data_IF_530944296604
#
_entry.id   IF_530944296604
#
_cell.length_a   1.000
_cell.length_b   1.000
_cell.length_c   1.000
_cell.angle_alpha   90.00
_cell.angle_beta   90.00
_cell.angle_gamma   90.00
#
_symmetry.space_group_name_H-M   'P 1'
#
loop_
_entity.id
_entity.type
_entity.pdbx_description
1 polymer ?
#
# COMPACT_ATOMS: atom_id res chain seq x y z
N UNK A 1 -6.10 27.71 22.99
CA UNK A 1 -6.15 26.35 22.68
C UNK A 1 -6.45 26.46 21.25
N UNK A 2 -5.88 26.33 19.96
CA UNK A 2 -5.94 26.87 18.77
C UNK A 2 -6.20 25.22 18.43
N UNK A 3 -7.45 25.41 18.28
CA UNK A 3 -8.23 23.97 17.47
C UNK A 3 -7.62 24.23 15.84
N UNK A 4 -6.56 23.41 15.51
CA UNK A 4 -6.35 23.30 14.03
C UNK A 4 -7.45 22.42 13.67
N UNK A 5 -8.15 23.18 13.00
CA UNK A 5 -8.83 22.49 12.16
C UNK A 5 -8.39 21.86 10.87
N UNK A 6 -7.20 21.28 11.14
CA UNK A 6 -6.95 20.24 9.86
C UNK A 6 -7.95 20.04 8.70
N UNK A 7 -8.14 20.26 7.85
CA UNK A 7 -8.97 20.08 6.09
C UNK A 7 -9.02 18.34 6.71
N UNK A 8 -8.05 17.62 6.75
CA UNK A 8 -8.25 16.46 6.64
C UNK A 8 -8.39 15.80 7.86
N UNK A 9 -8.68 16.25 9.09
CA UNK A 9 -9.33 15.65 10.18
C UNK A 9 -10.67 15.11 10.55
N UNK A 10 -11.69 16.01 9.67
CA UNK A 10 -13.60 15.25 9.68
C UNK A 10 -13.86 14.90 8.61
N UNK A 11 -13.30 14.95 7.48
CA UNK A 11 -14.07 14.14 6.62
C UNK A 11 -13.40 14.54 4.74
N UNK A 12 -13.30 13.12 4.17
CA UNK A 12 -13.46 12.72 3.16
C UNK A 12 -12.49 11.83 2.38
N UNK A 13 -13.40 10.19 2.20
CA UNK A 13 -12.18 9.60 2.03
C UNK A 13 -11.47 10.13 0.84
N UNK A 14 -10.72 10.25 0.69
CA UNK A 14 -10.16 10.43 -0.62
C UNK A 14 -10.68 9.86 -2.12
N UNK A 15 -10.96 10.38 -2.87
CA UNK A 15 -11.09 10.05 -3.85
C UNK A 15 -10.13 9.11 -4.45
N UNK A 16 -8.71 9.61 -4.62
CA UNK A 16 -7.90 8.58 -4.87
C UNK A 16 -6.54 9.20 -3.41
N UNK A 17 -6.20 7.48 -2.75
CA UNK A 17 -5.31 7.85 -1.68
C UNK A 17 -3.74 7.84 -2.07
N UNK A 18 -4.14 7.67 -3.76
CA UNK A 18 -2.36 7.44 -4.42
C UNK A 18 -1.95 8.47 -4.38
N UNK A 19 -2.68 9.54 -5.16
CA UNK A 19 -2.78 11.05 -5.36
C UNK A 19 -2.81 12.15 -4.17
N UNK A 20 -3.43 11.77 -3.24
CA UNK A 20 -3.48 12.11 -1.51
C UNK A 20 -1.94 11.89 -1.06
N UNK A 21 -1.72 10.88 -1.51
CA UNK A 21 -0.22 10.41 -1.10
C UNK A 21 0.88 11.12 -1.63
N UNK A 22 0.87 11.36 -3.18
CA UNK A 22 2.07 12.29 -3.95
C UNK A 22 2.04 13.90 -3.45
N UNK A 23 0.96 14.41 -3.17
CA UNK A 23 0.61 15.82 -3.25
C UNK A 23 1.51 15.75 -1.68
N UNK A 24 1.15 15.27 -0.74
CA UNK A 24 1.25 15.04 0.65
C UNK A 24 3.22 14.86 0.97
N UNK A 25 3.26 13.96 -0.06
CA UNK A 25 5.08 14.18 -0.11
C UNK A 25 5.69 15.05 -0.91
N UNK A 26 4.76 15.97 -1.81
CA UNK A 26 5.26 16.75 -2.32
C UNK A 26 5.54 18.25 -1.59
N UNK A 27 4.30 17.97 -0.72
CA UNK A 27 4.84 19.62 0.06
C UNK A 27 4.99 19.29 2.01
N UNK A 28 5.65 18.16 1.86
CA UNK A 28 6.20 17.42 3.11
C UNK A 28 5.19 17.56 4.48
N UNK A 29 3.59 17.37 4.11
CA UNK A 29 2.79 17.32 4.44
C UNK A 29 2.40 16.06 5.94
N UNK A 30 3.21 15.54 6.71
CA UNK A 30 3.19 14.49 6.90
C UNK A 30 1.84 13.86 7.92
N UNK A 31 0.77 14.50 8.08
CA UNK A 31 -0.75 14.00 9.28
C UNK A 31 -1.31 13.42 7.46
N UNK A 32 -1.37 14.20 6.75
CA UNK A 32 -1.40 13.70 4.92
C UNK A 32 -1.18 12.51 4.69
N UNK A 33 0.50 12.51 5.04
CA UNK A 33 0.59 10.95 4.30
C UNK A 33 0.75 10.00 5.07
N UNK A 34 0.60 9.89 6.72
CA UNK A 34 -0.23 9.11 7.00
C UNK A 34 -1.39 8.12 7.27
N UNK A 35 -2.26 9.66 6.76
CA UNK A 35 -3.36 9.29 6.24
C UNK A 35 -4.02 8.64 5.12
N UNK A 36 -3.05 9.16 4.29
CA UNK A 36 -3.35 8.60 2.67
C UNK A 36 -2.26 7.33 3.06
N UNK A 37 -1.51 6.62 3.59
CA UNK A 37 -1.21 5.72 3.48
C UNK A 37 -2.52 4.35 4.95
N UNK A 38 -2.94 5.04 5.32
CA UNK A 38 -3.92 4.07 6.35
C UNK A 38 -5.60 3.90 4.95
N UNK A 39 -5.34 4.89 4.45
CA UNK A 39 -6.19 4.63 3.71
C UNK A 39 -6.03 3.57 2.23
N UNK A 40 -5.05 3.91 1.40
CA UNK A 40 -4.46 2.82 0.70
C UNK A 40 -4.37 1.39 1.55
N UNK A 41 -3.91 1.00 2.64
CA UNK A 41 -3.93 -0.14 3.31
C UNK A 41 -5.46 -0.64 3.96
N UNK A 42 -6.17 0.41 3.87
CA UNK A 42 -7.73 -0.07 4.32
C UNK A 42 -8.15 -0.69 3.21
N UNK A 43 -7.91 -0.03 1.91
CA UNK A 43 -8.90 -0.62 0.80
C UNK A 43 -8.02 -1.51 -0.03
N UNK A 44 -7.00 -2.25 0.07
CA UNK A 44 -5.99 -2.85 -0.61
C UNK A 44 -7.14 -3.93 -0.58
N UNK A 45 -7.20 -5.07 -1.42
CA UNK A 45 -8.12 -6.18 -1.56
C UNK A 45 -7.48 -7.54 -1.91
N UNK A 46 -7.80 -8.47 -1.96
CA UNK A 46 -7.42 -9.79 -2.80
C UNK A 46 -7.26 -9.49 -4.08
N UNK A 47 -8.83 -9.50 -4.64
CA UNK A 47 -8.78 -9.22 -6.09
C UNK A 47 -8.54 -7.97 -6.47
N UNK A 48 -7.52 -6.99 -5.07
CA UNK A 48 -7.05 -5.96 -6.51
C UNK A 48 -5.61 -5.95 -6.35
N UNK A 49 -5.12 -6.59 -5.35
CA UNK A 49 -3.87 -5.97 -5.28
C UNK A 49 -2.89 -6.14 -6.56
N UNK A 50 -3.03 -7.43 -7.42
CA UNK A 50 -2.01 -8.05 -8.36
C UNK A 50 -2.73 -6.82 -9.57
N UNK A 51 -3.26 -6.20 -10.01
CA UNK A 51 -3.93 -5.19 -10.36
C UNK A 51 -2.73 -3.73 -10.11
N UNK A 52 -3.20 -3.56 -8.91
CA UNK A 52 -2.52 -2.86 -8.37
C UNK A 52 -0.93 -2.54 -8.44
N UNK A 53 -0.39 -3.84 -8.70
CA UNK A 53 0.94 -4.33 -8.64
C UNK A 53 1.29 -3.85 -10.16
N UNK A 54 0.76 -4.08 -10.89
CA UNK A 54 1.00 -3.82 -12.50
C UNK A 54 0.73 -2.22 -12.42
N UNK A 55 -0.28 -1.57 -12.11
CA UNK A 55 -0.82 -0.33 -12.81
C UNK A 55 -0.72 0.58 -12.20
N UNK A 56 -0.06 0.63 -10.66
CA UNK A 56 0.34 1.72 -9.79
C UNK A 56 1.61 1.75 -9.85
N UNK A 57 1.80 3.00 -10.59
CA UNK A 57 3.49 3.26 -10.25
C UNK A 57 3.98 3.94 -8.74
N UNK A 58 2.78 4.59 -8.00
CA UNK A 58 3.43 4.73 -7.11
C UNK A 58 3.89 3.56 -5.84
N UNK A 59 3.61 2.64 -6.32
CA UNK A 59 4.16 1.15 -5.42
C UNK A 59 5.85 0.99 -5.47
N UNK A 60 6.08 1.63 -6.60
CA UNK A 60 7.52 1.17 -7.02
C UNK A 60 8.41 3.04 -6.68
N UNK A 61 7.52 3.77 -7.31
CA UNK A 61 8.19 4.79 -6.45
C UNK A 61 8.47 5.79 -5.20
N UNK A 62 7.77 5.16 -3.86
CA UNK A 62 7.51 5.10 -2.71
C UNK A 62 7.41 4.40 -2.07
N UNK A 63 9.06 3.96 -0.94
CA UNK A 63 8.85 2.93 -0.28
C UNK A 63 7.78 2.77 0.95
N UNK A 64 7.87 3.57 1.29
CA UNK A 64 5.70 3.67 2.29
C UNK A 64 4.92 3.15 1.98
N UNK A 65 4.14 3.26 0.49
CA UNK A 65 3.15 2.48 -0.43
C UNK A 65 3.84 0.88 -0.94
N UNK A 66 5.34 0.68 -1.13
CA UNK A 66 5.83 -0.34 -1.27
C UNK A 66 5.79 -1.68 0.14
N UNK A 67 5.86 -0.62 1.31
CA UNK A 67 6.20 -1.03 2.51
C UNK A 67 4.50 -2.20 2.86
N UNK A 68 3.53 -1.15 2.87
CA UNK A 68 1.65 -1.23 2.62
C UNK A 68 1.68 -2.49 1.93
N UNK A 69 1.69 -2.58 0.93
CA UNK A 69 1.72 -3.72 -0.23
C UNK A 69 2.41 -5.20 0.26
N UNK A 70 3.67 -4.90 0.88
CA UNK A 70 4.46 -5.87 1.34
C UNK A 70 3.79 -6.31 2.28
N UNK A 71 3.21 -5.50 3.34
CA UNK A 71 2.75 -5.89 4.54
C UNK A 71 1.73 -7.15 4.59
N UNK A 72 0.58 -6.72 3.56
CA UNK A 72 -0.71 -7.08 3.17
C UNK A 72 -0.35 -8.25 2.15
N UNK A 73 0.69 -8.30 1.69
CA UNK A 73 1.12 -9.76 0.74
C UNK A 73 1.70 -10.86 1.65
N UNK A 74 2.30 -10.48 2.83
CA UNK A 74 2.73 -11.48 3.69
C UNK A 74 1.75 -11.80 4.56
N UNK A 75 0.38 -10.83 4.90
CA UNK A 75 -0.52 -11.22 5.79
C UNK A 75 -1.50 -12.17 4.90
N UNK A 76 -1.58 -11.99 3.49
CA UNK A 76 -2.56 -12.55 2.66
C UNK A 76 -2.15 -13.61 1.49
N UNK A 77 -0.88 -14.06 2.18
CA UNK A 77 0.03 -15.10 0.81
C UNK A 77 -0.99 -15.98 0.95
N UNK A 78 -2.17 -16.55 1.87
CA UNK A 78 -2.55 -18.28 1.37
C UNK A 78 -3.37 -17.96 -0.02
N UNK A 79 -3.77 -16.65 0.32
CA UNK A 79 -4.68 -16.11 -0.66
C UNK A 79 -3.90 -15.71 -1.93
N UNK A 80 -2.88 -15.43 -2.60
CA UNK A 80 -1.98 -15.24 -3.30
C UNK A 80 -1.71 -16.31 -4.45
N UNK A 81 -2.14 -15.96 -5.59
CA UNK A 81 -1.74 -17.31 -6.17
C UNK A 81 -0.25 -17.32 -6.81
N UNK A 82 -0.09 -18.34 -6.40
CA UNK A 82 1.54 -18.77 -6.76
C UNK A 82 2.09 -18.39 -8.15
N UNK A 83 1.34 -18.25 -9.59
CA UNK A 83 1.83 -17.99 -10.40
C UNK A 83 2.40 -16.05 -10.25
N UNK A 84 1.46 -15.77 -9.66
CA UNK A 84 1.91 -14.37 -9.29
C UNK A 84 2.97 -13.89 -8.70
N UNK A 85 3.90 -14.85 -7.96
CA UNK A 85 5.31 -14.53 -7.06
C UNK A 85 6.59 -14.23 -8.51
N UNK A 86 6.69 -14.00 -9.10
CA UNK A 86 7.64 -13.24 -10.08
C UNK A 86 7.37 -11.65 -10.08
N UNK A 87 6.23 -11.30 -10.32
CA UNK A 87 5.38 -10.02 -10.12
C UNK A 87 5.67 -9.25 -8.97
N UNK A 88 5.08 -9.98 -7.76
CA UNK A 88 5.29 -9.34 -6.30
C UNK A 88 7.18 -9.72 -6.10
N UNK A 89 8.05 -10.05 -6.28
CA UNK A 89 9.01 -10.80 -6.10
C UNK A 89 10.25 -9.16 -7.34
N UNK A 90 9.58 -8.65 -8.12
CA UNK A 90 10.07 -7.84 -8.98
C UNK A 90 9.62 -6.40 -8.29
N UNK A 91 8.22 -6.08 -8.24
CA UNK A 91 7.75 -5.05 -7.78
C UNK A 91 7.68 -4.64 -6.18
N UNK A 92 7.53 -5.84 -5.31
CA UNK A 92 7.72 -5.94 -4.23
C UNK A 92 9.01 -6.24 -3.15
N UNK A 93 9.97 -6.89 -3.67
CA UNK A 93 11.31 -7.43 -3.60
C UNK A 93 11.02 -8.76 -2.52
N UNK A 94 9.40 -9.12 -2.45
CA UNK A 94 9.12 -10.28 -1.91
C UNK A 94 9.16 -11.67 -2.56
N UNK A 95 10.11 -12.40 -1.73
CA UNK A 95 10.46 -13.85 -2.15
C UNK A 95 8.98 -14.48 -1.48
N UNK A 96 7.47 -14.58 -2.21
CA UNK A 96 6.50 -15.55 -1.57
C UNK A 96 6.87 -16.43 -1.58
N UNK A 97 7.21 -17.49 -2.26
CA UNK A 97 8.03 -19.15 -2.66
C UNK A 97 8.82 -19.24 -0.62
N UNK A 98 9.99 -18.08 -0.63
CA UNK A 98 10.53 -18.23 0.33
C UNK A 98 9.76 -18.50 1.55
N UNK A 99 8.89 -17.51 1.41
CA UNK A 99 7.50 -17.18 2.57
C UNK A 99 7.38 -18.33 3.09
N UNK A 100 6.49 -18.97 1.99
CA UNK A 100 5.32 -20.04 1.94
C UNK A 100 6.24 -21.21 2.45
N UNK A 101 7.60 -21.40 1.94
CA UNK A 101 8.72 -22.85 2.70
C UNK A 101 8.51 -22.46 4.01
N UNK A 102 9.04 -21.20 4.80
CA UNK A 102 9.30 -20.83 6.20
C UNK A 102 7.60 -21.08 7.11
N UNK A 103 6.87 -21.62 6.14
CA UNK A 103 5.42 -21.09 7.08
C UNK A 103 4.25 -22.51 7.16
N UNK A 104 4.94 -23.35 6.67
CA UNK A 104 4.85 -25.50 6.60
C UNK A 104 3.16 -25.54 5.95
N UNK A 105 3.31 -25.38 4.43
CA UNK A 105 2.84 -25.66 3.82
C UNK A 105 3.42 -26.20 2.34
#
# INVERSE_FOLDING_TARGET
MAHYLYWWGDCLEPADAFEMYRIAHKYVINGLRSAALRHIAKWISKSSVLEDLRTREEITLFPEIKEVYSNFCKAAYPHIPNDSDELIKDVLGLDMAQIRSLRGF
#
